data_IF_106557407341
#
_entry.id   IF_106557407341
#
_cell.length_a   1.000
_cell.length_b   1.000
_cell.length_c   1.000
_cell.angle_alpha   90.00
_cell.angle_beta   90.00
_cell.angle_gamma   90.00
#
_symmetry.space_group_name_H-M   'P 1'
#
loop_
_entity.id
_entity.type
_entity.pdbx_description
1 polymer ?
#
# COMPACT_ATOMS: atom_id res chain seq x y z
N UNK A 1 22.61 11.84 1.41
CA UNK A 1 22.23 11.12 2.39
C UNK A 1 22.03 10.09 1.84
N UNK A 2 22.54 8.82 2.95
CA UNK A 2 22.37 7.69 2.76
C UNK A 2 20.74 7.27 2.79
N UNK A 3 20.50 6.15 2.09
CA UNK A 3 18.93 6.12 2.32
C UNK A 3 18.79 5.06 3.79
N UNK A 4 18.31 5.26 4.64
CA UNK A 4 18.57 5.18 6.11
C UNK A 4 17.51 4.07 6.52
N UNK A 5 17.63 2.83 6.13
CA UNK A 5 16.24 1.66 5.74
C UNK A 5 17.16 0.69 7.27
N UNK A 6 16.16 0.24 8.17
CA UNK A 6 16.52 -0.86 9.29
C UNK A 6 15.68 -1.76 9.15
N UNK A 7 15.95 -2.91 9.53
CA UNK A 7 15.08 -3.92 9.86
C UNK A 7 14.93 -4.48 11.37
N UNK A 8 13.53 -4.14 12.06
CA UNK A 8 13.76 -3.89 13.35
C UNK A 8 13.26 -5.12 14.06
N UNK A 9 12.80 -6.16 12.97
CA UNK A 9 12.17 -7.42 13.84
C UNK A 9 10.55 -7.44 14.02
N UNK A 10 9.69 -8.22 15.04
CA UNK A 10 8.73 -8.08 15.30
C UNK A 10 8.02 -7.33 16.08
N UNK A 11 7.05 -6.55 15.48
CA UNK A 11 6.01 -5.54 16.50
C UNK A 11 5.34 -6.57 17.08
N UNK A 12 4.77 -5.80 18.61
CA UNK A 12 4.52 -6.64 19.62
C UNK A 12 2.70 -6.42 19.52
N UNK A 13 2.39 -5.11 18.94
CA UNK A 13 1.52 -4.37 19.20
C UNK A 13 1.53 -2.99 20.25
N UNK A 14 2.73 -2.93 20.66
CA UNK A 14 3.19 -2.06 21.65
C UNK A 14 3.84 -0.95 20.68
N UNK A 15 3.04 0.52 20.89
CA UNK A 15 3.32 1.50 20.11
C UNK A 15 4.30 2.16 20.77
N UNK A 16 4.99 2.18 21.73
CA UNK A 16 5.86 2.80 22.02
C UNK A 16 7.44 1.61 21.57
N UNK A 17 7.28 0.50 21.22
CA UNK A 17 8.41 0.53 19.91
C UNK A 17 8.51 1.14 18.72
N UNK A 18 7.55 1.92 18.48
CA UNK A 18 7.64 2.77 16.86
C UNK A 18 7.87 4.41 17.48
N UNK A 19 7.72 4.25 18.51
CA UNK A 19 7.95 6.15 19.09
C UNK A 19 9.01 6.07 20.02
N UNK A 20 9.59 5.04 20.61
CA UNK A 20 10.35 4.93 21.18
C UNK A 20 10.58 5.61 22.76
N UNK A 21 8.72 5.87 23.11
CA UNK A 21 8.54 6.36 24.52
C UNK A 21 8.17 7.93 24.07
N UNK A 22 8.78 8.38 22.94
CA UNK A 22 9.08 10.18 23.15
C UNK A 22 7.45 10.84 23.21
N UNK A 23 7.40 11.71 23.63
CA UNK A 23 6.25 12.63 23.44
C UNK A 23 5.34 13.30 21.75
N UNK A 24 4.45 12.94 22.11
CA UNK A 24 3.80 13.53 20.44
C UNK A 24 3.75 14.94 20.52
N UNK A 25 4.43 15.70 19.31
CA UNK A 25 4.30 17.31 19.00
C UNK A 25 3.23 17.31 19.62
N UNK A 26 3.39 18.69 20.14
CA UNK A 26 2.61 19.10 20.84
C UNK A 26 1.41 20.17 19.83
N UNK A 27 1.82 20.74 18.51
CA UNK A 27 1.18 20.95 17.25
C UNK A 27 0.83 19.61 16.48
N UNK A 28 0.88 18.66 16.35
CA UNK A 28 0.20 17.30 16.50
C UNK A 28 -1.75 17.26 16.30
N UNK A 29 -2.47 17.25 15.48
CA UNK A 29 -3.20 17.25 15.08
C UNK A 29 -3.97 15.24 14.78
N UNK A 30 -4.15 14.37 15.39
CA UNK A 30 -4.83 12.82 15.26
C UNK A 30 -5.68 12.78 13.82
N UNK A 31 -5.25 12.26 13.08
CA UNK A 31 -7.25 11.72 11.96
C UNK A 31 -8.10 11.62 12.40
N UNK A 32 -9.54 11.84 12.15
CA UNK A 32 -10.54 10.55 12.33
C UNK A 32 -9.99 9.55 12.01
N UNK A 33 -9.35 8.49 12.21
CA UNK A 33 -9.28 7.47 11.29
C UNK A 33 -9.45 6.29 12.44
N UNK A 34 -10.12 4.55 11.91
CA UNK A 34 -9.84 3.77 12.40
C UNK A 34 -9.05 3.49 13.34
N UNK A 35 -9.43 2.76 14.58
CA UNK A 35 -8.08 2.53 15.48
C UNK A 35 -7.81 0.66 15.41
N UNK A 36 -8.45 0.22 14.51
CA UNK A 36 -8.39 -1.40 14.30
C UNK A 36 -8.43 -1.69 12.78
N UNK A 37 -7.27 -3.45 12.26
CA UNK A 37 -7.95 -3.45 11.51
C UNK A 37 -8.75 -3.45 10.71
N UNK A 38 -9.75 -4.48 11.45
CA UNK A 38 -11.00 -4.19 10.22
C UNK A 38 -12.08 -3.09 10.25
N UNK A 39 -11.62 -2.33 11.29
CA UNK A 39 -12.44 -0.60 10.39
C UNK A 39 -11.54 0.04 9.59
N UNK A 40 -10.04 -0.35 9.36
CA UNK A 40 -9.51 0.46 8.08
C UNK A 40 -9.85 -0.17 7.00
N UNK A 41 -10.14 -2.20 7.01
CA UNK A 41 -10.17 -2.39 6.12
C UNK A 41 -11.77 -2.08 5.57
N UNK A 42 -13.11 -1.65 6.82
CA UNK A 42 -13.85 -1.93 6.50
C UNK A 42 -14.64 -0.20 5.15
N UNK A 43 -13.48 0.72 5.49
CA UNK A 43 -13.76 1.96 5.40
C UNK A 43 -12.95 1.77 3.49
N UNK A 44 -11.87 0.84 3.18
CA UNK A 44 -10.99 1.32 2.39
C UNK A 44 -11.70 0.29 1.26
N UNK A 45 -11.92 -0.97 1.86
CA UNK A 45 -12.97 -2.06 0.82
C UNK A 45 -13.53 -1.56 -0.18
N UNK A 46 -14.57 -0.74 0.06
CA UNK A 46 -16.00 -0.34 -1.35
C UNK A 46 -14.97 -0.02 -2.36
N UNK A 47 -13.87 1.12 -2.36
CA UNK A 47 -12.98 1.59 -3.52
C UNK A 47 -12.62 0.87 -3.65
N UNK A 48 -11.31 -0.09 -2.98
CA UNK A 48 -10.46 -0.97 -3.40
C UNK A 48 -11.06 -2.36 -4.26
N UNK A 49 -12.09 -2.44 -3.73
CA UNK A 49 -12.90 -3.94 -4.30
C UNK A 49 -13.73 -3.41 -5.40
N UNK A 50 -13.86 -1.78 -5.55
CA UNK A 50 -14.19 -1.29 -6.70
C UNK A 50 -13.43 -1.23 -8.02
N UNK A 51 -12.27 -1.47 -7.92
CA UNK A 51 -11.18 -0.86 -8.86
C UNK A 51 -10.69 -2.48 -8.94
N UNK A 52 -10.58 -3.41 -7.84
CA UNK A 52 -10.02 -4.90 -8.38
C UNK A 52 -10.81 -5.56 -9.23
N UNK A 53 -12.09 -5.11 -8.60
CA UNK A 53 -13.18 -5.85 -9.37
C UNK A 53 -13.24 -5.29 -11.45
N UNK A 54 -13.23 -3.99 -11.22
CA UNK A 54 -13.14 -3.61 -13.01
C UNK A 54 -11.92 -3.92 -13.29
N UNK A 55 -10.69 -4.15 -12.64
CA UNK A 55 -9.51 -5.17 -13.00
C UNK A 55 -10.30 -6.55 -13.74
N UNK A 56 -10.66 -7.05 -12.53
CA UNK A 56 -10.53 -8.21 -13.10
C UNK A 56 -11.74 -8.76 -14.15
N UNK A 57 -12.67 -8.19 -14.30
CA UNK A 57 -13.86 -8.04 -15.33
C UNK A 57 -12.84 -7.83 -16.94
N UNK A 58 -12.07 -6.68 -16.61
CA UNK A 58 -11.46 -6.73 -17.93
C UNK A 58 -10.58 -7.46 -18.28
N UNK A 59 -9.59 -8.39 -17.29
CA UNK A 59 -8.57 -9.12 -17.44
C UNK A 59 -9.63 -10.83 -17.78
N UNK A 60 -10.64 -11.07 -17.66
CA UNK A 60 -11.50 -11.56 -17.92
C UNK A 60 -12.06 -11.91 -19.17
N UNK A 61 -12.07 -10.76 -19.89
CA UNK A 61 -12.61 -10.66 -21.15
C UNK A 61 -11.69 -10.54 -21.91
N UNK A 62 -10.12 -9.82 -21.68
CA UNK A 62 -9.18 -10.15 -22.40
C UNK A 62 -9.13 -11.21 -22.60
N UNK A 63 -8.95 -12.25 -21.26
CA UNK A 63 -8.46 -13.79 -21.71
C UNK A 63 -9.62 -14.81 -22.41
N UNK A 64 -10.71 -13.87 -22.23
CA UNK A 64 -11.92 -15.26 -23.55
C UNK A 64 -11.59 -14.49 -24.80
N UNK A 65 -11.77 -13.37 -24.91
CA UNK A 65 -11.18 -13.31 -26.53
C UNK A 65 -10.09 -13.50 -27.05
N UNK A 66 -8.98 -13.48 -26.40
CA UNK A 66 -7.97 -14.00 -26.51
C UNK A 66 -8.05 -15.53 -26.86
N UNK A 67 -8.64 -16.28 -26.40
CA UNK A 67 -8.91 -18.13 -26.20
C UNK A 67 -7.71 -17.93 -25.40
N UNK A 68 -7.36 -17.75 -23.92
CA UNK A 68 -6.37 -17.64 -23.02
C UNK A 68 -6.94 -18.44 -21.82
N UNK A 69 -7.81 -19.05 -21.84
CA UNK A 69 -8.14 -19.86 -20.62
C UNK A 69 -7.40 -21.00 -20.26
N UNK A 70 -6.88 -21.22 -18.98
CA UNK A 70 -5.50 -21.84 -18.73
C UNK A 70 -6.75 -23.08 -18.60
N UNK A 71 -6.51 -24.73 -18.40
CA UNK A 71 -7.10 -25.76 -17.80
C UNK A 71 -6.08 -26.52 -16.81
N UNK A 72 -6.69 -27.33 -16.11
CA UNK A 72 -6.03 -28.36 -15.47
C UNK A 72 -4.54 -28.05 -14.98
N UNK A 73 -3.95 -28.71 -14.80
CA UNK A 73 -2.21 -28.43 -15.06
C UNK A 73 -1.79 -26.74 -14.64
N UNK A 74 -2.14 -26.11 -15.70
CA UNK A 74 -1.58 -24.74 -16.10
C UNK A 74 -2.34 -23.84 -15.59
N UNK A 75 -3.38 -24.07 -14.92
CA UNK A 75 -4.58 -23.41 -13.98
C UNK A 75 -3.61 -23.59 -12.84
N UNK A 76 -3.34 -24.51 -11.70
CA UNK A 76 -2.76 -25.08 -10.67
C UNK A 76 -1.57 -24.14 -10.67
N UNK A 77 -0.72 -24.23 -11.85
CA UNK A 77 0.54 -23.36 -12.16
C UNK A 77 0.26 -21.99 -11.89
N UNK A 78 -0.41 -21.52 -12.73
CA UNK A 78 -1.16 -20.04 -12.41
C UNK A 78 -1.00 -19.39 -11.04
N UNK A 79 -2.11 -20.27 -10.37
CA UNK A 79 -2.79 -20.15 -8.93
C UNK A 79 -1.87 -20.05 -7.99
N UNK A 80 -0.90 -20.76 -8.37
CA UNK A 80 0.55 -21.24 -6.82
C UNK A 80 1.24 -20.37 -7.21
N UNK A 81 1.79 -20.44 -8.77
CA UNK A 81 2.92 -18.98 -8.53
C UNK A 81 2.61 -17.46 -8.23
N UNK A 82 1.28 -17.61 -8.59
CA UNK A 82 0.46 -15.96 -8.58
C UNK A 82 0.42 -15.77 -6.21
N UNK A 83 0.29 -16.53 -5.83
CA UNK A 83 0.66 -16.89 -4.57
C UNK A 83 1.53 -16.68 -4.01
N UNK A 84 2.79 -17.16 -4.30
CA UNK A 84 4.05 -16.98 -4.21
C UNK A 84 4.39 -15.99 -4.53
N UNK A 85 4.58 -15.32 -5.92
CA UNK A 85 4.76 -13.99 -6.37
C UNK A 85 4.16 -12.61 -5.71
N UNK A 86 2.85 -12.98 -5.34
CA UNK A 86 2.22 -11.77 -4.93
C UNK A 86 3.10 -11.65 -2.68
N UNK A 87 3.53 -13.01 -2.62
CA UNK A 87 3.65 -12.65 -1.31
C UNK A 87 5.25 -12.06 -1.01
N UNK A 88 5.93 -12.48 -1.86
CA UNK A 88 7.21 -11.72 -2.15
C UNK A 88 7.35 -10.38 -2.88
N UNK A 89 6.28 -9.75 -3.79
CA UNK A 89 5.94 -8.67 -3.60
C UNK A 89 5.58 -7.80 -2.83
N UNK A 90 4.58 -8.63 -1.56
CA UNK A 90 4.41 -7.46 -0.66
C UNK A 90 5.61 -6.78 0.27
N UNK A 91 6.74 -7.67 0.37
CA UNK A 91 8.30 -6.73 0.53
C UNK A 91 8.01 -5.94 0.00
N UNK A 92 8.42 -5.76 -1.85
CA UNK A 92 8.34 -4.76 -2.92
C UNK A 92 7.73 -4.00 -2.06
N UNK A 93 6.57 -3.82 -2.31
CA UNK A 93 5.18 -2.94 -1.84
C UNK A 93 6.11 -2.01 -0.69
N UNK A 94 5.96 -2.83 1.08
CA UNK A 94 6.43 -2.03 1.58
C UNK A 94 8.21 -1.41 1.08
N UNK A 95 9.18 -1.90 0.28
CA UNK A 95 10.01 -1.19 0.00
C UNK A 95 9.43 -0.02 -0.90
N UNK A 96 8.33 -0.41 -1.81
CA UNK A 96 8.08 1.33 -2.62
C UNK A 96 7.81 2.09 -1.65
N UNK A 97 7.37 1.96 -0.54
CA UNK A 97 6.27 3.50 0.87
C UNK A 97 7.95 3.90 1.23
N UNK A 98 8.69 3.08 1.27
CA UNK A 98 10.10 3.35 1.78
C UNK A 98 10.94 4.21 0.58
N UNK A 99 10.49 4.25 -0.39
CA UNK A 99 11.48 4.98 -1.71
C UNK A 99 10.48 6.93 -1.60
N UNK A 100 9.16 6.73 -0.98
CA UNK A 100 8.59 7.79 -0.69
C UNK A 100 9.04 8.67 0.58
N UNK A 101 9.45 7.67 1.50
CA UNK A 101 9.60 8.77 2.52
C UNK A 101 11.04 9.90 2.48
N UNK A 102 10.63 10.53 3.54
CA UNK A 102 11.84 11.38 3.02
C UNK A 102 13.35 11.01 3.16
N UNK A 103 14.10 11.85 2.41
CA UNK A 103 15.86 11.22 2.11
C UNK A 103 16.00 11.46 3.63
N UNK A 104 16.90 10.84 3.84
CA UNK A 104 17.86 10.93 5.15
C UNK A 104 17.28 10.49 6.48
N UNK A 105 15.75 10.16 6.28
CA UNK A 105 14.61 9.44 7.71
C UNK A 105 15.11 8.54 7.53
N UNK A 106 14.91 7.78 8.76
CA UNK A 106 14.53 6.95 9.28
C UNK A 106 13.95 5.82 8.80
N UNK A 107 13.94 4.91 8.20
CA UNK A 107 12.86 3.62 7.78
C UNK A 107 13.25 2.79 8.57
N UNK A 108 12.21 2.06 8.95
CA UNK A 108 11.60 0.83 9.56
C UNK A 108 11.02 0.20 9.16
N UNK A 109 11.99 -1.33 8.51
CA UNK A 109 10.75 -2.16 8.17
C UNK A 109 10.29 -2.81 9.75
N UNK A 110 9.24 -3.48 10.19
CA UNK A 110 8.79 -4.00 10.89
C UNK A 110 7.69 -5.53 10.24
N UNK A 111 8.09 -6.49 11.08
CA UNK A 111 6.96 -7.41 10.96
C UNK A 111 5.90 -7.76 11.90
N UNK A 112 4.35 -7.77 11.55
CA UNK A 112 3.52 -7.81 12.40
C UNK A 112 2.43 -9.22 12.65
N UNK A 113 3.55 -10.24 12.40
CA UNK A 113 2.92 -11.34 12.42
C UNK A 113 1.49 -11.78 12.92
N UNK A 114 1.26 -10.92 13.93
CA UNK A 114 -0.30 -11.83 14.23
C UNK A 114 -1.35 -11.31 13.68
N UNK A 115 -1.35 -9.96 12.76
CA UNK A 115 -1.94 -9.60 11.77
C UNK A 115 -1.56 -10.04 10.45
N UNK A 116 -0.29 -10.90 10.15
CA UNK A 116 0.01 -11.49 8.65
C UNK A 116 0.68 -10.21 8.24
N UNK A 117 0.91 -9.21 8.53
CA UNK A 117 1.50 -8.07 7.59
C UNK A 117 2.79 -7.87 7.83
N UNK A 118 3.18 -7.10 6.42
CA UNK A 118 4.52 -6.32 6.75
C UNK A 118 4.32 -4.91 6.82
N UNK A 119 5.07 -3.35 7.91
CA UNK A 119 4.52 -1.85 7.50
C UNK A 119 6.19 -1.62 7.65
N UNK A 120 6.14 -0.40 6.86
CA UNK A 120 7.08 0.81 6.81
C UNK A 120 6.53 1.81 7.67
N UNK A 121 7.74 2.02 8.68
CA UNK A 121 6.95 3.30 9.77
C UNK A 121 8.11 4.47 9.73
N UNK A 122 8.11 5.40 9.40
CA UNK A 122 8.66 6.45 8.70
C UNK A 122 8.01 7.42 9.81
N UNK A 123 8.78 8.49 10.93
CA UNK A 123 8.14 9.37 11.42
C UNK A 123 8.02 10.64 10.91
N UNK A 124 8.93 10.73 9.86
CA UNK A 124 9.60 12.20 9.72
C UNK A 124 8.42 12.49 8.69
N UNK A 125 7.91 13.73 8.75
CA UNK A 125 6.73 15.26 8.36
C UNK A 125 7.08 15.00 6.99
N UNK A 126 6.28 14.73 6.04
CA UNK A 126 5.70 15.10 4.90
C UNK A 126 4.62 15.79 4.11
N UNK A 127 4.60 16.37 3.15
CA UNK A 127 3.51 17.37 2.59
C UNK A 127 2.66 16.10 2.14
N UNK A 128 1.36 16.44 2.10
CA UNK A 128 0.04 15.86 1.37
C UNK A 128 0.02 15.62 0.17
N UNK A 129 0.90 15.63 -0.43
CA UNK A 129 1.24 15.24 -1.83
C UNK A 129 1.52 14.36 -1.97
N UNK A 130 2.93 14.31 -1.09
CA UNK A 130 4.17 13.30 -0.48
C UNK A 130 3.46 12.07 -0.29
N UNK A 131 2.88 12.19 0.69
CA UNK A 131 2.14 11.07 1.40
C UNK A 131 1.30 10.45 0.98
N UNK A 132 0.22 11.47 -0.13
CA UNK A 132 -0.52 10.30 -0.81
C UNK A 132 -0.17 9.59 -1.92
N UNK A 133 1.56 10.53 -2.87
CA UNK A 133 1.88 9.49 -3.78
C UNK A 133 2.81 7.95 -2.97
N UNK A 134 3.09 8.29 -1.97
CA UNK A 134 3.52 7.32 -0.95
C UNK A 134 2.30 6.23 -1.21
N UNK A 135 1.28 6.50 -0.22
CA UNK A 135 0.26 5.23 -0.42
C UNK A 135 -0.41 4.76 -1.63
N UNK A 136 -0.60 5.78 -2.94
CA UNK A 136 -0.79 5.07 -4.30
C UNK A 136 0.26 4.86 -4.44
N UNK A 137 1.48 4.46 -4.45
CA UNK A 137 2.84 3.78 -5.13
C UNK A 137 2.95 2.43 -5.24
N UNK A 138 2.85 1.64 -4.14
CA UNK A 138 2.61 0.50 -4.65
C UNK A 138 1.48 0.00 -5.54
N UNK A 139 0.37 0.40 -5.02
CA UNK A 139 -0.82 -0.06 -5.57
C UNK A 139 -0.49 0.83 -7.54
N UNK A 140 0.05 1.44 -7.27
CA UNK A 140 0.41 1.85 -9.60
C UNK A 140 1.01 0.88 -9.86
N UNK A 141 2.12 0.83 -9.52
CA UNK A 141 3.63 -0.25 -9.59
C UNK A 141 3.25 -1.53 -9.25
N UNK A 142 2.68 -2.10 -8.40
CA UNK A 142 2.94 -3.77 -8.39
C UNK A 142 1.16 -4.19 -8.45
N UNK A 143 -0.21 -3.08 -8.73
CA UNK A 143 -0.83 -3.64 -9.37
C UNK A 143 -1.43 -2.71 -10.91
N UNK A 144 -1.68 -1.89 -10.77
CA UNK A 144 -2.40 -1.64 -11.95
C UNK A 144 -1.32 -1.74 -13.43
N UNK A 145 0.13 -0.99 -13.03
CA UNK A 145 1.05 -1.03 -14.33
C UNK A 145 1.38 -2.64 -14.98
N UNK A 146 1.31 -3.36 -13.72
CA UNK A 146 1.35 -4.71 -14.10
C UNK A 146 0.30 -5.53 -14.91
N UNK A 147 -0.96 -5.29 -14.04
CA UNK A 147 -2.28 -5.69 -15.17
C UNK A 147 -2.25 -4.73 -16.92
N UNK A 148 -2.25 -3.53 -16.78
CA UNK A 148 -2.10 -2.92 -17.70
C UNK A 148 -1.32 -3.56 -18.78
N UNK A 149 -0.01 -4.13 -18.38
CA UNK A 149 0.86 -4.07 -19.63
C UNK A 149 0.60 -5.69 -20.04
N UNK A 150 -0.08 -7.02 -18.82
CA UNK A 150 -0.20 -7.98 -18.96
C UNK A 150 -1.61 -8.13 -19.89
N UNK A 151 -2.43 -7.06 -19.96
CA UNK A 151 -3.63 -7.06 -21.13
C UNK A 151 -3.00 -6.74 -22.36
N UNK A 152 -1.59 -5.71 -22.38
CA UNK A 152 -1.16 -5.61 -23.79
C UNK A 152 -0.60 -7.13 -24.27
N UNK A 153 -0.04 -7.71 -23.62
CA UNK A 153 1.56 -8.80 -23.38
C UNK A 153 0.56 -9.83 -23.86
N UNK A 154 -0.74 -10.13 -23.73
CA UNK A 154 -1.73 -11.24 -23.05
C UNK A 154 -1.52 -12.18 -24.32
N UNK A 155 -1.30 -12.12 -25.82
CA UNK A 155 -1.46 -12.88 -27.32
C UNK A 155 0.10 -13.78 -27.31
N UNK A 156 1.35 -13.04 -26.45
CA UNK A 156 2.55 -13.21 -25.78
C UNK A 156 2.96 -14.34 -25.34
N UNK A 157 2.29 -13.80 -23.88
CA UNK A 157 2.53 -14.16 -22.59
C UNK A 157 1.65 -16.09 -22.52
N UNK A 158 0.92 -16.18 -23.29
CA UNK A 158 0.13 -17.97 -23.32
C UNK A 158 -0.59 -17.44 -21.93
N UNK A 159 -1.67 -18.59 -21.74
CA UNK A 159 -2.85 -18.78 -20.43
C UNK A 159 -2.55 -18.26 -19.79
N UNK A 160 -1.35 -19.54 -18.76
CA UNK A 160 -1.23 -19.80 -17.50
C UNK A 160 -0.22 -18.46 -16.91
N UNK A 161 0.65 -17.75 -17.72
CA UNK A 161 1.41 -16.52 -17.54
C UNK A 161 0.66 -15.41 -17.30
N UNK A 162 -0.60 -15.32 -18.35
CA UNK A 162 -1.24 -14.23 -18.49
C UNK A 162 -2.12 -14.23 -17.15
N UNK A 163 -3.12 -15.27 -16.78
CA UNK A 163 -3.34 -15.39 -15.57
C UNK A 163 -2.57 -15.10 -14.27
N UNK A 164 -1.72 -16.19 -14.48
CA UNK A 164 -0.83 -15.32 -12.74
C UNK A 164 -0.41 -14.17 -12.76
N UNK A 165 -0.13 -13.42 -13.65
CA UNK A 165 0.34 -11.32 -13.66
C UNK A 165 -1.05 -10.76 -13.07
N UNK A 166 -2.26 -11.50 -13.73
CA UNK A 166 -3.80 -10.72 -13.73
C UNK A 166 -3.87 -11.06 -12.42
N UNK A 167 -3.65 -12.18 -11.62
CA UNK A 167 -3.93 -12.52 -10.40
C UNK A 167 -2.74 -11.91 -9.00
N UNK A 168 -1.54 -11.87 -9.87
CA UNK A 168 -0.69 -11.16 -8.82
C UNK A 168 -1.11 -9.00 -8.57
N UNK A 169 -1.70 -8.74 -9.67
CA UNK A 169 -1.51 -7.50 -10.09
C UNK A 169 -3.17 -7.65 -9.22
N UNK A 170 -4.53 -8.35 -8.97
CA UNK A 170 -5.27 -8.12 -7.86
C UNK A 170 -5.22 -8.48 -7.32
N UNK A 171 -4.50 -8.91 -6.17
CA UNK A 171 -3.96 -9.69 -5.47
C UNK A 171 -3.55 -8.76 -4.44
N UNK A 172 -2.17 -7.87 -4.95
CA UNK A 172 -1.87 -6.82 -4.73
C UNK A 172 -2.58 -5.55 -4.62
N UNK A 173 -3.27 -4.84 -5.43
CA UNK A 173 -4.51 -4.02 -5.44
C UNK A 173 -5.01 -4.07 -3.97
N UNK A 174 -5.60 -5.60 -4.17
CA UNK A 174 -6.56 -5.92 -2.83
C UNK A 174 -5.81 -5.36 -1.73
N UNK A 175 -4.85 -5.78 -1.71
CA UNK A 175 -3.98 -5.94 -0.44
C UNK A 175 -3.62 -4.50 0.01
N UNK A 176 -3.71 -3.14 -0.91
CA UNK A 176 -3.71 -2.12 -0.64
C UNK A 176 -4.67 -1.48 -0.04
N UNK A 177 -5.76 -2.09 0.62
CA UNK A 177 -6.76 -1.59 1.53
C UNK A 177 -6.58 -0.28 2.37
N UNK A 178 -5.63 -0.93 2.80
CA UNK A 178 -4.79 0.09 4.22
C UNK A 178 -4.54 1.61 3.80
N UNK A 179 -3.63 1.65 2.45
CA UNK A 179 -3.48 3.03 1.66
C UNK A 179 -4.16 3.33 1.06
N UNK A 180 -5.30 2.57 0.51
CA UNK A 180 -6.27 3.12 -0.10
C UNK A 180 -7.27 3.92 1.28
N UNK A 181 -7.56 3.36 2.50
CA UNK A 181 -7.86 4.37 3.54
C UNK A 181 -7.02 5.41 4.45
N UNK A 182 -5.59 5.23 4.18
CA UNK A 182 -5.00 6.45 4.61
C UNK A 182 -4.94 7.61 3.32
N UNK A 183 -5.07 7.72 2.30
CA UNK A 183 -4.82 7.93 1.06
C UNK A 183 -6.50 8.80 1.01
N UNK A 184 -7.71 8.53 1.51
CA UNK A 184 -8.82 9.03 1.90
C UNK A 184 -9.17 9.77 2.63
N UNK A 185 -8.40 9.32 4.06
CA UNK A 185 -8.81 10.04 5.26
C UNK A 185 -7.50 11.20 5.15
N UNK A 186 -6.71 11.68 4.85
CA UNK A 186 -5.57 12.67 4.30
C UNK A 186 -6.44 13.37 3.46
N UNK A 187 -6.93 13.20 2.58
CA UNK A 187 -7.49 13.52 1.24
C UNK A 187 -8.42 14.66 2.06
N UNK A 188 -9.60 14.18 2.50
CA UNK A 188 -10.70 14.59 3.45
C UNK A 188 -10.50 15.25 4.17
N UNK A 189 -9.14 15.23 5.00
CA UNK A 189 -9.48 15.41 6.45
C UNK A 189 -7.75 16.65 7.10
N UNK A 190 -6.90 16.73 6.14
CA UNK A 190 -5.80 17.33 5.68
C UNK A 190 -6.13 18.97 5.24
N UNK A 191 -5.51 19.67 5.30
CA UNK A 191 -5.11 20.96 4.75
C UNK A 191 -3.90 20.91 3.59
N UNK A 192 -4.29 21.60 2.60
CA UNK A 192 -2.96 21.35 1.28
C UNK A 192 -1.50 22.17 2.07
N UNK A 193 -1.40 22.95 3.02
CA UNK A 193 -0.06 23.58 3.51
C UNK A 193 0.24 22.61 4.48
N UNK A 194 -0.47 21.86 4.97
CA UNK A 194 -0.35 20.96 6.56
C UNK A 194 1.20 19.94 5.93
N UNK A 195 1.95 19.43 6.85
CA UNK A 195 2.12 18.51 6.99
C UNK A 195 1.99 17.20 7.53
N UNK A 196 1.82 15.99 7.18
CA UNK A 196 2.13 14.50 7.58
C UNK A 196 2.78 13.54 8.54
N UNK A 197 2.65 13.03 9.62
CA UNK A 197 3.61 12.10 9.88
C UNK A 197 2.69 10.89 10.96
N UNK A 198 3.38 9.69 10.79
CA UNK A 198 2.81 8.98 11.30
C UNK A 198 3.54 8.60 13.00
N UNK A 199 2.36 8.64 14.00
CA UNK A 199 2.84 8.35 15.44
C UNK A 199 2.19 7.10 15.76
N UNK A 200 3.16 6.00 16.05
CA UNK A 200 2.12 4.60 16.67
C UNK A 200 2.09 4.63 15.07
N UNK A 201 0.47 3.95 15.60
CA UNK A 201 -0.23 3.06 14.19
C UNK A 201 -1.44 4.43 14.03
N UNK A 202 -1.41 5.41 14.03
CA UNK A 202 -1.96 6.89 13.84
C UNK A 202 -1.04 7.55 12.78
N UNK A 203 -2.25 8.28 12.15
CA UNK A 203 -1.92 9.28 11.05
C UNK A 203 -2.08 10.73 11.97
N UNK A 204 -1.35 12.06 11.66
CA UNK A 204 -1.05 12.90 12.29
C UNK A 204 -0.82 13.94 11.37
N UNK A 205 -1.45 15.27 11.94
CA UNK A 205 -0.92 16.69 10.68
C UNK A 205 -0.75 17.52 11.29
N UNK A 206 0.38 18.25 11.20
CA UNK A 206 1.24 19.89 12.04
C UNK A 206 0.45 20.83 11.08
N UNK A 207 0.07 21.59 11.37
CA UNK A 207 -0.42 22.99 10.40
C UNK A 207 0.63 23.79 10.98
N UNK A 208 1.69 24.51 9.82
CA UNK A 208 2.08 25.43 10.00
C UNK A 208 1.24 27.05 10.93
N UNK A 209 1.34 27.19 11.98
CA UNK A 209 0.60 28.35 11.92
C UNK A 209 1.08 29.38 12.02
N UNK A 210 2.53 29.68 11.58
CA UNK A 210 2.86 30.68 10.65
C UNK A 210 2.24 30.82 9.28
N UNK A 211 1.77 30.47 9.24
CA UNK A 211 1.18 30.63 7.38
C UNK A 211 -0.47 30.66 7.71
N UNK A 212 -1.09 30.86 9.03
CA UNK A 212 -2.74 31.59 9.31
C UNK A 212 -2.77 32.64 9.41
N UNK A 213 -1.79 33.84 9.07
CA UNK A 213 -1.83 35.30 9.45
C UNK A 213 -1.23 35.64 7.91
N UNK A 214 -1.95 35.24 6.76
CA UNK A 214 -1.16 36.23 5.86
C UNK A 214 -2.60 36.41 4.65
#
# INVERSE_FOLDING_TARGET
MPFNFHYQGRYSGDETQLTGGRPLPPDARKLDEPDDVPGVVRQGLPLTASITAGMAVTGIIRMATANLLPSGWGLLGALGAALVLSTVLSLVHELVHALFCPWGARKELWTYLDQGALFIYCEAPMSKARFILMCLAPTVFLGFCPWALTLRAAPWLGAGSTLCWLLVSLILTLGAVGDITNMLNVVRQVPSHAQIMSWGFHTYFLVDTRLSHR
#
